data_IF_012427089812
#
_entry.id   IF_012427089812
#
_cell.length_a   1.000
_cell.length_b   1.000
_cell.length_c   1.000
_cell.angle_alpha   90.00
_cell.angle_beta   90.00
_cell.angle_gamma   90.00
#
_symmetry.space_group_name_H-M   'P 1'
#
loop_
_entity.id
_entity.type
_entity.pdbx_description
1 polymer ?
#
# COMPACT_ATOMS: atom_id res chain seq x y z
N UNK A 1 4.92 17.62 -14.39
CA UNK A 1 4.50 18.76 -13.21
C UNK A 1 4.03 17.66 -12.28
N UNK A 2 5.23 17.77 -10.93
CA UNK A 2 4.16 17.19 -9.93
C UNK A 2 3.23 17.84 -9.44
N UNK A 3 2.19 17.36 -9.04
CA UNK A 3 0.87 17.99 -8.29
C UNK A 3 1.18 17.47 -6.84
N UNK A 4 0.54 18.75 -6.24
CA UNK A 4 0.67 18.87 -4.70
C UNK A 4 -0.44 18.68 -4.04
N UNK A 5 -1.05 17.93 -3.18
CA UNK A 5 -2.08 17.68 -2.93
C UNK A 5 -2.20 18.62 -1.26
N UNK A 6 -3.52 18.72 -1.38
CA UNK A 6 -4.01 19.84 -0.56
C UNK A 6 -4.75 18.84 0.69
N UNK A 7 -5.10 19.17 1.55
CA UNK A 7 -5.14 19.05 2.99
C UNK A 7 -6.74 18.75 3.35
N UNK A 8 -7.40 19.75 2.69
CA UNK A 8 -8.76 19.83 2.65
C UNK A 8 -9.20 18.99 1.20
N UNK A 9 -8.78 18.36 0.42
CA UNK A 9 -9.70 17.67 -0.71
C UNK A 9 -8.67 15.91 -0.34
N UNK A 10 -9.46 15.23 -0.77
CA UNK A 10 -8.98 13.76 -0.81
C UNK A 10 -8.79 13.33 -1.78
N UNK A 11 -8.42 13.75 -3.10
CA UNK A 11 -8.73 13.68 -4.48
C UNK A 11 -7.33 13.44 -4.98
N UNK A 12 -6.62 12.68 -5.86
CA UNK A 12 -5.50 12.23 -6.41
C UNK A 12 -5.48 12.66 -8.07
N UNK A 13 -4.63 12.56 -8.49
CA UNK A 13 -4.53 12.98 -10.20
C UNK A 13 -4.77 11.35 -10.64
N UNK A 14 -5.29 11.67 -12.11
CA UNK A 14 -5.64 10.66 -12.54
C UNK A 14 -3.65 9.53 -12.67
N UNK A 15 -3.91 8.55 -12.49
CA UNK A 15 -2.96 7.76 -12.38
C UNK A 15 -1.53 7.63 -13.44
N UNK A 16 -2.54 8.21 -14.83
CA UNK A 16 -2.12 8.38 -16.49
C UNK A 16 -0.92 9.43 -15.81
N UNK A 17 -0.95 10.46 -15.18
CA UNK A 17 -0.45 11.51 -14.93
C UNK A 17 1.31 11.22 -14.30
N UNK A 18 1.37 10.34 -13.30
CA UNK A 18 2.43 10.02 -12.88
C UNK A 18 3.91 9.95 -13.70
N UNK A 19 4.64 10.12 -13.40
CA UNK A 19 6.20 10.13 -13.72
C UNK A 19 6.53 8.82 -14.28
N UNK A 20 7.16 9.46 -15.35
CA UNK A 20 8.20 8.04 -16.04
C UNK A 20 9.86 7.70 -14.81
N UNK A 21 10.30 9.18 -14.72
CA UNK A 21 11.24 8.93 -13.83
C UNK A 21 11.26 9.96 -12.74
N UNK A 22 11.39 9.53 -11.92
CA UNK A 22 10.80 8.35 -11.18
C UNK A 22 9.92 7.78 -11.53
N UNK A 23 10.21 6.19 -11.57
CA UNK A 23 8.84 5.44 -11.96
C UNK A 23 7.49 5.40 -10.92
N UNK A 24 6.78 5.84 -11.65
CA UNK A 24 5.45 6.02 -10.50
C UNK A 24 5.36 7.18 -9.51
N UNK A 25 6.07 8.55 -9.62
CA UNK A 25 5.89 9.37 -8.69
C UNK A 25 4.25 9.71 -9.31
N UNK A 26 3.29 9.72 -8.36
CA UNK A 26 2.14 10.56 -8.91
C UNK A 26 1.67 11.46 -8.39
N UNK A 27 2.77 12.42 -6.80
CA UNK A 27 1.47 13.19 -6.32
C UNK A 27 2.70 13.52 -5.07
N UNK A 28 2.62 14.86 -4.37
CA UNK A 28 3.25 14.90 -3.02
C UNK A 28 2.23 15.96 -1.95
N UNK A 29 2.65 15.23 -1.13
CA UNK A 29 1.76 16.14 -0.29
C UNK A 29 0.43 15.57 0.78
N UNK A 30 -0.56 16.68 0.63
CA UNK A 30 -1.68 16.17 1.25
C UNK A 30 -1.49 15.51 2.99
N UNK A 31 -1.97 14.52 3.28
CA UNK A 31 -2.14 13.80 5.06
C UNK A 31 -2.03 12.10 4.96
N UNK A 32 -1.77 11.79 5.95
CA UNK A 32 -1.91 10.31 6.37
C UNK A 32 -3.22 10.09 6.65
N UNK A 33 -4.19 10.65 6.94
CA UNK A 33 -5.67 10.28 7.47
C UNK A 33 -6.08 8.98 6.81
N UNK A 34 -7.04 8.30 7.53
CA UNK A 34 -7.39 7.00 7.43
C UNK A 34 -8.17 6.87 6.16
N UNK A 35 -9.16 8.20 6.30
CA UNK A 35 -9.60 8.65 4.80
C UNK A 35 -8.98 8.80 3.18
N UNK A 36 -7.91 9.51 3.64
CA UNK A 36 -7.14 9.81 2.08
C UNK A 36 -6.60 7.94 2.42
N UNK A 37 -6.02 7.51 3.24
CA UNK A 37 -5.24 6.09 2.73
C UNK A 37 -6.71 5.09 2.08
N UNK A 38 -7.51 5.20 2.08
CA UNK A 38 -8.07 4.48 1.51
C UNK A 38 -8.46 4.95 0.74
N UNK A 39 -9.04 5.97 -0.12
CA UNK A 39 -9.37 6.84 -0.95
C UNK A 39 -8.00 6.22 -2.03
N UNK A 40 -6.68 6.58 -1.64
CA UNK A 40 -5.31 6.69 -2.28
C UNK A 40 -5.32 4.87 -2.92
N UNK A 41 -5.69 3.95 -1.75
CA UNK A 41 -5.95 2.21 -2.07
C UNK A 41 -7.18 2.28 -3.34
N UNK A 42 -7.73 2.84 -3.14
CA UNK A 42 -9.36 2.67 -4.21
C UNK A 42 -8.63 3.64 -5.66
N UNK A 43 -7.64 3.69 -5.29
CA UNK A 43 -7.63 4.84 -6.29
C UNK A 43 -6.12 4.16 -7.94
N UNK A 44 -5.71 3.60 -6.49
CA UNK A 44 -4.41 2.44 -6.85
C UNK A 44 -2.98 3.20 -7.03
N UNK A 45 -2.80 4.13 -5.96
CA UNK A 45 -1.74 4.93 -5.24
C UNK A 45 -1.25 4.44 -3.78
N UNK A 46 -0.15 4.38 -3.81
CA UNK A 46 0.72 4.19 -2.12
C UNK A 46 1.28 5.20 -1.72
N UNK A 47 1.09 5.76 -0.35
CA UNK A 47 2.27 6.65 -0.02
C UNK A 47 3.57 6.03 0.30
N UNK A 48 4.99 6.53 0.03
CA UNK A 48 5.99 5.94 0.45
C UNK A 48 7.22 6.89 0.30
N UNK A 49 7.88 7.26 1.49
CA UNK A 49 8.42 8.40 1.62
C UNK A 49 9.71 8.06 2.53
N UNK A 50 10.57 8.96 2.55
CA UNK A 50 12.02 9.02 3.82
C UNK A 50 11.79 10.23 4.48
N UNK A 51 12.64 10.00 5.53
CA UNK A 51 12.63 11.10 6.52
C UNK A 51 13.24 12.63 5.92
N UNK A 52 12.44 13.48 6.24
CA UNK A 52 12.89 15.12 5.74
C UNK A 52 12.44 15.22 4.29
N UNK A 53 11.56 14.33 4.04
CA UNK A 53 10.98 14.42 2.46
C UNK A 53 9.60 14.51 2.71
N UNK A 54 8.70 15.21 1.46
CA UNK A 54 7.27 15.40 1.82
C UNK A 54 6.75 13.69 1.82
N UNK A 55 5.57 13.80 1.95
CA UNK A 55 4.35 12.61 1.41
C UNK A 55 4.37 12.49 0.22
N UNK A 56 5.30 11.01 -0.13
CA UNK A 56 5.27 11.08 -1.29
C UNK A 56 4.19 10.26 -2.00
N UNK A 57 3.70 9.69 -3.08
CA UNK A 57 2.47 8.99 -3.56
C UNK A 57 2.65 8.00 -4.94
N UNK A 58 2.77 6.94 -4.68
CA UNK A 58 3.30 6.34 -6.12
C UNK A 58 2.16 5.17 -6.38
N UNK A 59 2.46 5.22 -8.42
CA UNK A 59 1.59 4.05 -9.04
C UNK A 59 2.79 4.08 -10.09
N UNK A 60 3.43 3.07 -9.60
CA UNK A 60 4.76 2.46 -10.80
C UNK A 60 3.94 1.90 -11.77
N UNK A 61 4.53 2.15 -13.08
CA UNK A 61 3.79 1.01 -14.70
C UNK A 61 5.43 0.55 -15.12
N UNK A 62 5.61 -0.56 -14.88
CA UNK A 62 5.02 -2.07 -14.71
C UNK A 62 4.31 -1.80 -13.43
N UNK A 63 3.57 -2.43 -12.86
CA UNK A 63 3.72 -2.71 -11.33
C UNK A 63 3.25 -4.55 -10.98
N UNK A 64 3.96 -5.32 -9.80
CA UNK A 64 3.83 -6.58 -9.53
C UNK A 64 2.64 -6.54 -8.59
N UNK A 65 1.57 -7.20 -9.05
CA UNK A 65 0.22 -7.32 -8.41
C UNK A 65 -0.18 -8.77 -8.08
N UNK A 66 -0.88 -8.91 -7.33
CA UNK A 66 -1.40 -10.39 -6.50
C UNK A 66 -2.96 -10.38 -6.62
N UNK A 67 -3.57 -11.16 -7.76
CA UNK A 67 -5.09 -11.02 -7.49
C UNK A 67 -4.97 -12.65 -6.66
N UNK A 68 -6.34 -12.27 -5.64
CA UNK A 68 -6.16 -12.90 -4.83
C UNK A 68 -7.47 -14.02 -4.87
N UNK A 69 -8.28 -14.26 -6.64
CA UNK A 69 -8.64 -15.61 -7.22
C UNK A 69 -7.98 -16.56 -7.95
N UNK A 70 -6.41 -16.05 -8.19
CA UNK A 70 -5.35 -16.43 -8.56
C UNK A 70 -4.11 -16.76 -7.44
N UNK A 71 -4.54 -16.91 -6.22
CA UNK A 71 -3.64 -17.21 -5.31
C UNK A 71 -3.07 -18.82 -4.90
N UNK A 72 -1.71 -19.11 -5.51
CA UNK A 72 -1.76 -20.37 -5.19
C UNK A 72 -1.63 -20.75 -4.00
N UNK A 73 -2.07 -21.78 -3.71
CA UNK A 73 -2.34 -22.69 -1.92
C UNK A 73 -1.18 -23.86 -2.18
N UNK A 74 0.10 -23.81 -1.55
CA UNK A 74 0.50 -24.92 -1.91
C UNK A 74 0.10 -26.34 -1.21
N UNK A 75 0.01 -27.81 -1.26
CA UNK A 75 -0.05 -28.75 -0.43
C UNK A 75 0.12 -28.94 0.44
N UNK A 76 1.40 -28.49 1.06
CA UNK A 76 1.63 -28.27 2.82
C UNK A 76 0.69 -27.00 3.54
N UNK A 77 0.90 -26.02 2.93
CA UNK A 77 0.06 -24.83 3.07
C UNK A 77 -1.03 -25.43 3.61
N UNK A 78 -2.26 -25.84 2.48
CA UNK A 78 -3.42 -25.97 2.56
C UNK A 78 -3.56 -27.39 3.50
N UNK A 79 -2.83 -28.15 4.07
CA UNK A 79 -3.03 -29.22 5.15
C UNK A 79 -2.53 -28.06 6.38
N UNK A 80 -1.63 -27.61 6.85
CA UNK A 80 -2.48 -26.20 7.85
C UNK A 80 -3.35 -25.80 7.71
N UNK A 81 -3.61 -25.26 6.88
CA UNK A 81 -5.00 -24.47 6.92
C UNK A 81 -6.17 -25.98 7.49
N UNK A 82 -6.11 -26.79 6.84
CA UNK A 82 -7.07 -27.70 7.23
C UNK A 82 -6.97 -28.60 8.35
N UNK A 83 -5.83 -28.16 9.13
CA UNK A 83 -5.35 -28.87 10.57
C UNK A 83 -5.77 -27.29 11.54
N UNK A 84 -5.69 -26.33 11.10
CA UNK A 84 -6.54 -25.23 11.72
C UNK A 84 -5.05 -25.02 13.11
N UNK A 85 -3.86 -25.47 12.60
CA UNK A 85 -2.93 -25.19 13.54
C UNK A 85 -2.75 -23.43 13.98
N UNK A 86 -3.20 -22.67 13.19
CA UNK A 86 -2.42 -21.34 13.22
C UNK A 86 -3.91 -20.92 13.09
N UNK A 87 -4.39 -19.33 13.66
CA UNK A 87 -5.89 -18.91 14.00
C UNK A 87 -5.44 -17.10 13.49
N UNK A 88 -5.44 -17.20 12.10
CA UNK A 88 -5.51 -15.97 11.58
C UNK A 88 -6.45 -14.73 12.13
N UNK A 89 -6.06 -13.72 12.52
CA UNK A 89 -6.96 -12.35 13.03
C UNK A 89 -6.11 -11.74 11.95
N UNK A 90 -7.09 -10.45 11.82
CA UNK A 90 -6.49 -9.05 11.44
C UNK A 90 -6.92 -7.71 12.60
N UNK A 91 -6.45 -6.85 12.32
CA UNK A 91 -6.23 -5.77 13.25
C UNK A 91 -6.49 -5.97 15.07
N UNK A 92 -5.53 -6.78 15.45
CA UNK A 92 -5.56 -7.08 16.88
C UNK A 92 -4.38 -6.98 17.61
N UNK A 93 -3.34 -7.08 16.73
CA UNK A 93 -1.87 -6.94 17.31
C UNK A 93 -0.84 -6.23 16.37
N UNK A 94 -1.06 -4.99 15.97
CA UNK A 94 -0.52 -4.28 14.90
C UNK A 94 0.99 -3.94 15.58
N UNK A 95 1.07 -3.93 16.95
CA UNK A 95 2.52 -3.31 17.57
C UNK A 95 3.04 -4.76 17.16
N UNK A 96 2.86 -5.62 17.72
CA UNK A 96 3.54 -6.71 17.32
C UNK A 96 3.81 -7.49 15.87
N UNK A 97 3.09 -7.24 14.85
CA UNK A 97 3.08 -7.50 13.69
C UNK A 97 4.28 -6.47 13.39
N UNK A 98 4.34 -5.13 13.43
CA UNK A 98 5.06 -3.85 13.08
C UNK A 98 6.88 -4.42 13.63
N UNK A 99 6.77 -4.39 14.78
CA UNK A 99 7.80 -4.78 15.05
C UNK A 99 8.88 -6.24 15.20
N UNK A 100 7.99 -6.67 14.89
CA UNK A 100 8.57 -8.10 14.17
C UNK A 100 9.35 -7.91 12.85
N UNK A 101 8.47 -7.45 12.34
CA UNK A 101 8.83 -6.50 10.57
C UNK A 101 10.11 -6.06 10.46
N UNK A 102 9.93 -4.96 11.59
CA UNK A 102 11.45 -3.97 11.86
C UNK A 102 12.80 -5.21 13.02
N UNK A 103 12.62 -6.37 12.90
CA UNK A 103 13.57 -6.87 13.32
C UNK A 103 14.11 -7.55 11.91
N UNK A 104 13.76 -7.76 11.08
CA UNK A 104 14.10 -8.66 9.95
C UNK A 104 14.40 -7.91 8.68
#
# INVERSE_FOLDING_TARGET
>A
MLTWLKRDTLTFPPLTTAMREPNGLLAAGGDLSPDRLIQAYRHGCFPCFSEGQPILWWSPDPRTVLFPHELHVSRSLAKLLRQQRYHVTFDRDFEGVISCLLYT
#
